data_IF_174172955666
#
_entry.id   IF_174172955666
#
_cell.length_a   1.000
_cell.length_b   1.000
_cell.length_c   1.000
_cell.angle_alpha   90.00
_cell.angle_beta   90.00
_cell.angle_gamma   90.00
#
_symmetry.space_group_name_H-M   'P 1'
#
loop_
_entity.id
_entity.type
_entity.pdbx_description
1 polymer ?
#
# COMPACT_ATOMS: atom_id res chain seq x y z
N UNK A 1 -10.13 16.74 44.75
CA UNK A 1 -9.92 17.62 43.46
C UNK A 1 -8.46 16.68 42.61
N UNK A 2 -7.69 16.41 43.32
CA UNK A 2 -6.30 15.55 43.29
C UNK A 2 -6.67 14.12 42.79
N UNK A 3 -7.92 13.71 43.09
CA UNK A 3 -8.11 12.19 42.98
C UNK A 3 -8.96 11.87 41.58
N UNK A 4 -9.67 13.32 40.84
CA UNK A 4 -10.43 13.82 40.04
C UNK A 4 -9.57 13.94 38.77
N UNK A 5 -8.11 14.53 39.37
CA UNK A 5 -7.19 14.58 37.94
C UNK A 5 -6.66 13.04 37.86
N UNK A 6 -6.24 12.07 38.81
CA UNK A 6 -5.75 10.88 38.49
C UNK A 6 -6.52 9.84 37.72
N UNK A 7 -7.96 10.26 37.50
CA UNK A 7 -9.31 9.63 37.44
C UNK A 7 -8.69 9.82 35.81
N UNK A 8 -8.90 11.06 35.19
CA UNK A 8 -8.60 11.53 34.26
C UNK A 8 -7.25 11.33 33.56
N UNK A 9 -6.27 11.23 33.89
CA UNK A 9 -5.40 10.74 33.15
C UNK A 9 -4.81 9.00 33.23
N UNK A 10 -5.85 8.20 34.02
CA UNK A 10 -6.24 7.13 33.63
C UNK A 10 -7.12 6.78 32.35
N UNK A 11 -7.72 7.60 32.32
CA UNK A 11 -8.71 7.66 30.93
C UNK A 11 -8.05 7.95 29.22
N UNK A 12 -6.89 8.89 29.83
CA UNK A 12 -6.03 9.19 28.66
C UNK A 12 -5.26 7.92 28.30
N UNK A 13 -5.07 7.04 29.11
CA UNK A 13 -3.79 5.74 29.14
C UNK A 13 -4.66 5.10 28.16
N UNK A 14 -6.20 4.66 28.52
CA UNK A 14 -6.92 3.32 27.84
C UNK A 14 -7.01 3.92 26.38
N UNK A 15 -6.91 5.22 25.69
CA UNK A 15 -7.19 5.63 25.11
C UNK A 15 -6.08 5.52 23.93
N UNK A 16 -4.96 5.60 24.57
CA UNK A 16 -4.08 5.34 23.78
C UNK A 16 -3.68 4.25 23.72
N UNK A 17 -3.97 3.07 24.53
CA UNK A 17 -4.24 1.59 23.92
C UNK A 17 -4.23 1.48 22.67
N UNK A 18 -6.37 1.75 23.11
CA UNK A 18 -6.94 1.31 22.16
C UNK A 18 -6.63 2.29 20.38
N UNK A 19 -5.97 3.06 20.42
CA UNK A 19 -5.21 3.35 19.33
C UNK A 19 -4.25 2.57 18.58
N UNK A 20 -3.54 2.14 19.63
CA UNK A 20 -2.26 1.06 19.19
C UNK A 20 -2.59 -0.18 18.44
N UNK A 21 -3.69 -0.73 19.31
CA UNK A 21 -4.60 -1.93 18.14
C UNK A 21 -5.14 -2.07 16.99
N UNK A 22 -5.65 -0.22 16.39
CA UNK A 22 -6.22 -0.28 15.61
C UNK A 22 -5.08 -0.02 14.42
N UNK A 23 -3.81 -0.23 14.59
CA UNK A 23 -2.46 0.26 13.96
C UNK A 23 -1.99 -1.29 13.71
N UNK A 24 -2.22 -2.17 13.57
CA UNK A 24 -2.50 -3.80 13.25
C UNK A 24 -2.77 -4.27 12.63
N UNK A 25 -3.69 -3.87 12.16
CA UNK A 25 -4.51 -3.87 10.59
C UNK A 25 -3.40 -3.27 9.00
N UNK A 26 -3.67 -3.85 8.03
CA UNK A 26 -3.16 -3.53 6.93
C UNK A 26 -3.72 -3.74 5.73
N UNK A 27 -3.68 -2.63 4.63
CA UNK A 27 -4.46 -2.60 3.91
C UNK A 27 -3.93 -3.13 2.29
N UNK A 28 -4.43 -3.61 1.05
CA UNK A 28 -3.23 -4.52 0.26
C UNK A 28 -4.43 -4.02 -0.79
N UNK A 29 -3.60 -3.30 -2.07
CA UNK A 29 -3.82 -2.74 -3.07
C UNK A 29 -2.80 -4.09 -4.00
N UNK A 30 -3.85 -4.45 -4.70
CA UNK A 30 -3.39 -5.57 -5.81
C UNK A 30 -3.79 -5.29 -7.07
N UNK A 31 -2.61 -5.11 -7.87
CA UNK A 31 -2.85 -4.89 -9.26
C UNK A 31 -2.00 -6.13 -10.04
N UNK A 32 -2.93 -6.54 -10.93
CA UNK A 32 -2.91 -7.66 -12.27
C UNK A 32 -2.54 -7.27 -13.36
N UNK A 33 -1.43 -7.36 -13.94
CA UNK A 33 -0.81 -6.86 -15.20
C UNK A 33 -0.63 -7.52 -15.94
N UNK A 34 -0.72 -7.61 -17.53
CA UNK A 34 0.20 -8.14 -18.60
C UNK A 34 1.25 -7.08 -19.18
N UNK A 35 2.20 -7.65 -19.22
CA UNK A 35 3.62 -7.04 -19.95
C UNK A 35 4.34 -7.62 -21.04
N UNK A 36 4.82 -7.03 -22.35
CA UNK A 36 5.39 -7.95 -22.93
C UNK A 36 6.83 -7.44 -22.91
N UNK A 37 7.03 -7.10 -21.96
CA UNK A 37 8.74 -6.58 -21.43
C UNK A 37 8.62 -6.58 -20.09
N UNK A 38 8.77 -7.76 -19.56
CA UNK A 38 9.11 -8.11 -18.09
C UNK A 38 10.05 -7.39 -17.19
N UNK A 39 11.06 -7.34 -18.06
CA UNK A 39 12.53 -7.11 -17.08
C UNK A 39 12.58 -5.29 -17.57
N UNK A 40 12.04 -4.70 -18.35
CA UNK A 40 11.78 -2.94 -18.19
C UNK A 40 10.53 -2.65 -16.91
N UNK A 41 9.11 -3.46 -17.32
CA UNK A 41 8.51 -3.90 -16.33
C UNK A 41 9.15 -3.59 -14.63
N UNK A 42 9.79 -4.62 -13.98
CA UNK A 42 10.26 -4.54 -13.25
C UNK A 42 11.49 -3.74 -12.73
N UNK A 43 12.09 -3.16 -13.63
CA UNK A 43 13.03 -2.01 -13.91
C UNK A 43 12.19 -0.86 -13.35
N UNK A 44 11.00 -0.49 -13.74
CA UNK A 44 10.25 0.50 -13.37
C UNK A 44 10.01 0.16 -12.22
N UNK A 45 9.17 -0.69 -11.56
CA UNK A 45 8.97 -0.90 -10.37
C UNK A 45 9.86 -0.77 -9.42
N UNK A 46 11.12 -0.94 -9.65
CA UNK A 46 11.94 -0.51 -8.41
C UNK A 46 12.44 0.54 -8.51
N UNK A 47 12.31 1.66 -9.75
CA UNK A 47 12.04 3.06 -9.38
C UNK A 47 10.99 3.60 -8.62
N UNK A 48 10.04 2.68 -9.20
CA UNK A 48 9.01 3.62 -8.56
C UNK A 48 8.44 3.06 -6.99
N UNK A 49 9.10 1.80 -6.37
CA UNK A 49 9.39 1.87 -5.35
C UNK A 49 10.31 2.57 -4.27
N UNK A 50 11.23 2.92 -5.11
CA UNK A 50 12.20 3.92 -4.02
C UNK A 50 11.17 5.48 -4.32
N UNK A 51 10.68 6.12 -5.04
CA UNK A 51 9.95 7.13 -5.23
C UNK A 51 9.22 6.96 -3.83
N UNK A 52 8.38 5.83 -4.44
CA UNK A 52 6.87 6.07 -3.17
C UNK A 52 7.63 5.79 -1.62
N UNK A 53 8.72 5.21 -1.41
CA UNK A 53 9.60 4.70 0.06
C UNK A 53 9.86 6.07 0.52
N UNK A 54 10.41 7.11 -0.46
CA UNK A 54 10.82 8.44 -0.15
C UNK A 54 9.73 9.42 0.49
N UNK A 55 8.39 9.00 0.29
CA UNK A 55 7.40 9.92 0.23
C UNK A 55 6.51 9.50 1.53
N UNK A 56 6.30 7.98 1.27
CA UNK A 56 5.49 7.32 2.71
C UNK A 56 6.78 6.15 3.05
N UNK A 57 7.60 6.17 3.95
CA UNK A 57 8.14 4.97 4.06
C UNK A 57 8.05 3.63 4.59
N UNK A 58 6.10 3.42 5.21
CA UNK A 58 5.87 2.43 5.63
C UNK A 58 5.06 1.52 4.07
N UNK A 59 4.62 2.64 2.97
CA UNK A 59 4.60 1.52 2.19
C UNK A 59 5.33 0.53 1.00
N UNK A 60 4.88 -1.01 0.97
CA UNK A 60 5.94 -1.36 0.58
C UNK A 60 5.14 -2.27 -0.73
N UNK A 61 6.32 -2.24 -2.08
CA UNK A 61 5.59 -2.52 -2.79
C UNK A 61 6.85 -3.87 -3.34
N UNK A 62 5.93 -4.86 -3.65
CA UNK A 62 6.17 -6.22 -4.10
C UNK A 62 5.19 -6.85 -5.18
N UNK A 63 6.30 -7.52 -5.89
CA UNK A 63 5.71 -8.07 -7.40
C UNK A 63 5.62 -10.01 -7.32
N UNK A 64 4.95 -10.15 -7.75
CA UNK A 64 5.10 -12.17 -8.23
C UNK A 64 4.54 -12.12 -9.65
N UNK A 65 5.03 -13.28 -10.28
CA UNK A 65 4.58 -13.74 -11.38
C UNK A 65 3.75 -14.86 -11.10
N UNK A 66 2.34 -15.06 -11.77
CA UNK A 66 1.42 -15.74 -11.61
C UNK A 66 1.87 -16.94 -12.09
N UNK A 67 2.31 -18.32 -11.61
CA UNK A 67 2.65 -19.75 -12.08
C UNK A 67 1.65 -20.56 -11.96
N UNK A 68 0.54 -20.72 -11.28
CA UNK A 68 -0.66 -21.59 -11.43
C UNK A 68 -1.64 -20.70 -11.12
N UNK A 69 -2.63 -20.23 -12.45
CA UNK A 69 -3.64 -19.12 -11.98
C UNK A 69 -4.45 -19.41 -13.08
N UNK A 70 -4.39 -20.11 -13.48
CA UNK A 70 -5.52 -20.90 -14.87
C UNK A 70 -5.23 -19.43 -15.83
N UNK A 71 -6.47 -18.25 -16.48
CA UNK A 71 -6.48 -17.48 -17.48
C UNK A 71 -5.71 -16.68 -16.59
N UNK A 72 -4.94 -16.51 -15.68
CA UNK A 72 -3.78 -15.27 -15.21
C UNK A 72 -2.86 -15.96 -15.01
N UNK A 73 -2.11 -17.07 -15.70
CA UNK A 73 -0.95 -17.25 -15.66
C UNK A 73 0.18 -17.25 -16.36
N UNK A 74 1.02 -16.82 -16.00
CA UNK A 74 1.94 -15.74 -16.32
C UNK A 74 1.92 -14.09 -16.41
N UNK A 75 0.56 -13.90 -16.15
CA UNK A 75 0.77 -12.68 -15.47
C UNK A 75 1.69 -11.56 -14.65
N UNK A 76 1.51 -10.67 -14.20
CA UNK A 76 2.79 -10.16 -13.13
C UNK A 76 1.75 -9.54 -12.20
N UNK A 77 1.63 -10.01 -10.73
CA UNK A 77 1.10 -9.41 -9.84
C UNK A 77 1.54 -8.37 -8.84
N UNK A 78 1.27 -6.86 -8.90
CA UNK A 78 2.00 -6.07 -8.36
C UNK A 78 1.08 -5.66 -6.83
N UNK A 79 1.52 -6.03 -5.66
CA UNK A 79 1.06 -5.28 -4.28
C UNK A 79 1.92 -4.10 -3.86
N UNK A 80 0.45 -3.26 -3.21
CA UNK A 80 1.03 -1.94 -2.33
C UNK A 80 0.44 -2.51 -0.98
N UNK A 81 1.57 -2.91 -0.40
CA UNK A 81 0.61 -2.72 0.92
C UNK A 81 1.40 -1.36 2.20
N UNK A 82 0.26 -1.38 2.85
CA UNK A 82 0.76 -0.35 3.80
C UNK A 82 -0.53 -0.64 5.28
N UNK A 83 0.33 -0.68 6.26
CA UNK A 83 0.06 -0.73 7.28
C UNK A 83 -0.56 -0.06 8.33
N UNK A 84 -2.02 -0.02 8.17
CA UNK A 84 -3.09 1.06 9.00
C UNK A 84 -4.14 0.72 8.08
N UNK A 85 -5.12 1.20 8.49
CA UNK A 85 -6.80 1.31 7.92
C UNK A 85 -6.82 1.30 6.18
N UNK A 86 -7.88 1.51 5.57
CA UNK A 86 -8.19 1.94 4.27
C UNK A 86 -8.02 3.61 4.62
N UNK A 87 -8.53 4.47 5.13
CA UNK A 87 -8.19 5.63 5.13
C UNK A 87 -6.83 6.31 5.10
N UNK A 88 -5.69 5.43 6.44
CA UNK A 88 -4.39 5.46 6.04
C UNK A 88 -4.08 5.49 5.43
N UNK A 89 -4.49 4.05 4.01
CA UNK A 89 -3.92 3.72 2.73
C UNK A 89 -4.54 5.18 1.60
N UNK A 90 -5.55 5.29 1.78
CA UNK A 90 -6.08 6.48 0.81
C UNK A 90 -4.97 8.24 1.14
N UNK A 91 -5.13 8.29 2.33
CA UNK A 91 -4.28 9.59 2.86
C UNK A 91 -2.60 9.81 2.18
N UNK A 92 -2.18 8.27 2.45
CA UNK A 92 -0.69 7.81 2.03
C UNK A 92 -0.59 7.98 0.58
N UNK A 93 -1.56 7.57 -0.08
CA UNK A 93 -1.83 7.12 -1.85
C UNK A 93 -2.09 8.72 -2.31
N UNK A 94 -3.23 9.62 -1.67
CA UNK A 94 -3.07 10.73 -2.27
C UNK A 94 -1.91 11.72 -2.35
N UNK A 95 -0.86 11.55 -1.07
CA UNK A 95 0.37 12.11 -1.08
C UNK A 95 1.64 11.88 -2.77
N UNK A 96 1.22 10.19 -2.60
CA UNK A 96 2.35 9.81 -3.42
C UNK A 96 1.67 10.25 -4.92
N UNK A 97 0.59 10.35 -5.00
CA UNK A 97 0.00 10.34 -6.62
C UNK A 97 0.20 12.23 -6.70
N UNK A 98 0.14 13.24 -5.70
CA UNK A 98 0.40 14.79 -5.85
C UNK A 98 2.16 14.57 -5.96
N UNK A 99 3.27 13.80 -6.17
CA UNK A 99 4.26 14.35 -6.18
C UNK A 99 4.32 13.91 -7.84
N UNK A 100 5.18 14.88 -8.25
CA UNK A 100 5.46 15.33 -9.85
C UNK A 100 6.16 13.99 -10.16
N UNK A 101 7.41 13.42 -9.84
CA UNK A 101 8.17 12.35 -10.13
C UNK A 101 7.22 10.73 -10.33
N UNK A 102 5.88 10.88 -9.24
CA UNK A 102 5.43 9.69 -9.40
C UNK A 102 4.89 9.80 -10.64
N UNK A 103 3.93 10.54 -10.77
CA UNK A 103 2.71 11.32 -11.85
C UNK A 103 3.75 10.38 -13.05
N UNK A 104 4.89 11.36 -13.15
CA UNK A 104 5.59 11.19 -14.54
C UNK A 104 6.00 9.25 -14.44
N UNK A 105 6.23 8.87 -13.19
CA UNK A 105 7.07 7.49 -13.55
C UNK A 105 5.13 6.68 -13.68
N UNK A 106 4.07 6.89 -13.22
CA UNK A 106 2.85 6.26 -13.51
C UNK A 106 2.71 6.42 -15.03
N UNK A 107 2.67 7.74 -15.54
CA UNK A 107 2.40 7.58 -17.05
C UNK A 107 3.64 6.83 -17.97
N UNK A 108 4.45 7.15 -17.71
CA UNK A 108 5.77 6.00 -18.52
C UNK A 108 5.35 4.63 -18.22
N UNK A 109 4.95 4.04 -16.66
CA UNK A 109 4.25 2.48 -16.26
C UNK A 109 3.55 2.53 -17.36
N UNK A 110 2.33 3.08 -17.77
CA UNK A 110 0.74 2.96 -18.36
C UNK A 110 1.74 2.30 -19.85
N UNK A 111 2.82 2.42 -20.25
CA UNK A 111 3.03 2.33 -21.49
C UNK A 111 3.47 0.87 -21.40
N UNK A 112 3.50 0.23 -20.44
CA UNK A 112 4.99 -1.22 -20.29
C UNK A 112 4.25 -1.75 -20.15
N UNK A 113 2.01 -1.77 -19.67
CA UNK A 113 1.26 -3.06 -19.19
C UNK A 113 0.17 -2.60 -19.94
N UNK A 114 -1.07 -3.62 -19.37
CA UNK A 114 -2.05 -3.49 -19.36
C UNK A 114 -2.59 -4.16 -18.39
N UNK A 115 -3.39 -3.34 -17.31
CA UNK A 115 -3.83 -3.14 -16.08
C UNK A 115 -5.20 -4.91 -16.24
N UNK A 116 -4.89 -5.64 -15.93
CA UNK A 116 -6.08 -6.95 -16.19
C UNK A 116 -7.15 -6.73 -15.06
N UNK A 117 -7.19 -6.32 -13.51
CA UNK A 117 -8.17 -5.94 -12.62
C UNK A 117 -6.45 -5.31 -11.54
N UNK A 118 -7.67 -4.65 -10.67
CA UNK A 118 -7.01 -3.73 -9.33
C UNK A 118 -7.91 -3.84 -8.73
N UNK A 119 -7.45 -4.39 -7.32
CA UNK A 119 -8.28 -4.30 -6.30
C UNK A 119 -7.93 -3.73 -4.90
N UNK A 120 -8.51 -3.92 -3.92
CA UNK A 120 -8.30 -3.14 -2.77
C UNK A 120 -8.74 -4.17 -1.59
N UNK A 121 -7.75 -4.55 -0.49
CA UNK A 121 -7.94 -5.25 0.71
C UNK A 121 -7.81 -4.88 1.89
N UNK A 122 -8.76 -4.83 2.63
CA UNK A 122 -8.18 -4.79 4.29
C UNK A 122 -8.19 -6.26 5.38
N UNK A 123 -7.03 -5.92 5.55
CA UNK A 123 -7.11 -7.54 7.06
C UNK A 123 -7.66 -7.56 7.87
N UNK A 124 -8.23 -8.90 7.53
CA UNK A 124 -8.87 -9.12 8.98
C UNK A 124 -8.40 -9.86 9.54
N UNK A 125 -8.38 -9.02 10.93
CA UNK A 125 -7.48 -10.02 12.07
C UNK A 125 -8.49 -11.43 12.89
N UNK A 126 -7.48 -12.60 12.66
CA UNK A 126 -8.57 -13.65 12.90
C UNK A 126 -7.96 -14.21 14.39
#
# INVERSE_FOLDING_TARGET
>A
MKILIALILLGLTVSISTSVLADEHSTLRVVVVETDDAAAYITQLNKGSMLIKAITPKMTIRAWQATFAGDATGAMIVGLEYPGSLADFANAWEKVQADKSVAQWLTGLAGLRKIVSDSLYSEIVI
#
